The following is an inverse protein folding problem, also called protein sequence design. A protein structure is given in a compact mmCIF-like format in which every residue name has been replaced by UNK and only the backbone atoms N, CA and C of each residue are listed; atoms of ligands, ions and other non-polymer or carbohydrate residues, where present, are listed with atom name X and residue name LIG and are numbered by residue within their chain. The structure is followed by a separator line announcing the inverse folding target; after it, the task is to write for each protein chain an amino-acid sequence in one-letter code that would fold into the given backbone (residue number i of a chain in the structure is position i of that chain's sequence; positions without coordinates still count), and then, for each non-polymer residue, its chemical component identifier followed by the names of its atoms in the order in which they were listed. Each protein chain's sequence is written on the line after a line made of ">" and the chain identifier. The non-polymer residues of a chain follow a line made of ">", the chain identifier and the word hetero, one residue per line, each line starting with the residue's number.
data_IF_671204579637
#
_entry.id   IF_671204579637
#
_cell.length_a   1.000
_cell.length_b   1.000
_cell.length_c   1.000
_cell.angle_alpha   90.00
_cell.angle_beta   90.00
_cell.angle_gamma   90.00
#
_symmetry.space_group_name_H-M   'P 1'
#
loop_
_entity.id
_entity.type
_entity.pdbx_description
1 polymer ?
#
# COMPACT_ATOMS: atom_id res chain seq x y z
N UNK A 1 -31.48 1.49 -10.69
CA UNK A 1 -30.57 1.02 -9.52
C UNK A 1 -30.25 0.03 -9.02
N UNK A 2 -29.05 -0.90 -10.14
CA UNK A 2 -28.51 -2.26 -9.47
C UNK A 2 -27.51 -2.05 -8.53
N UNK A 3 -27.70 -2.39 -7.48
CA UNK A 3 -26.30 -2.92 -6.42
C UNK A 3 -26.05 -3.83 -6.59
N UNK A 4 -24.62 -3.08 -7.24
CA UNK A 4 -23.42 -4.06 -7.48
C UNK A 4 -22.93 -4.90 -5.68
N UNK A 5 -23.63 -6.03 -5.20
CA UNK A 5 -23.49 -6.68 -4.01
C UNK A 5 -22.07 -7.59 -4.59
N UNK A 6 -21.42 -7.39 -3.21
CA UNK A 6 -19.89 -8.35 -3.11
C UNK A 6 -21.10 -9.89 -2.83
N UNK A 7 -20.63 -10.87 -4.18
CA UNK A 7 -21.39 -11.73 -4.04
C UNK A 7 -21.41 -12.91 -2.56
N UNK A 8 -22.98 -13.00 -2.19
CA UNK A 8 -22.98 -14.01 -0.93
C UNK A 8 -22.22 -15.22 -1.00
N UNK A 9 -21.80 -15.27 -0.04
CA UNK A 9 -21.51 -17.32 0.30
C UNK A 9 -20.49 -17.65 0.08
N UNK A 10 -19.23 -17.15 -0.27
CA UNK A 10 -17.97 -18.43 0.36
C UNK A 10 -17.59 -17.96 1.42
N UNK A 11 -17.89 -18.40 2.81
CA UNK A 11 -17.17 -18.79 3.86
C UNK A 11 -15.94 -19.24 3.17
N UNK A 12 -14.89 -18.72 3.74
CA UNK A 12 -13.64 -19.21 3.27
C UNK A 12 -13.34 -19.71 5.32
N UNK A 13 -13.67 -20.71 5.37
CA UNK A 13 -13.13 -21.67 6.15
C UNK A 13 -11.37 -21.55 6.59
N UNK A 14 -11.06 -20.67 7.06
CA UNK A 14 -9.76 -20.79 7.41
C UNK A 14 -9.59 -21.73 8.82
N UNK A 15 -8.17 -22.58 8.53
CA UNK A 15 -8.15 -23.29 9.17
C UNK A 15 -7.13 -22.43 10.49
N UNK A 16 -7.87 -22.79 11.84
CA UNK A 16 -7.66 -22.12 12.72
C UNK A 16 -6.01 -22.05 13.57
N UNK A 17 -5.35 -22.54 12.50
CA UNK A 17 -3.38 -22.12 12.74
C UNK A 17 -2.77 -21.78 11.41
N UNK A 18 -3.79 -20.93 10.58
CA UNK A 18 -2.69 -20.60 9.85
C UNK A 18 -2.27 -19.14 9.90
N UNK A 19 -1.07 -19.14 9.66
CA UNK A 19 -0.31 -17.87 9.88
C UNK A 19 -0.07 -16.99 9.31
N UNK A 20 -0.49 -16.04 8.87
CA UNK A 20 -0.36 -14.84 7.78
C UNK A 20 0.36 -13.99 8.35
N UNK A 21 1.49 -13.75 7.49
CA UNK A 21 2.99 -12.66 7.63
C UNK A 21 3.11 -11.87 6.73
N UNK A 22 2.50 -10.47 7.03
CA UNK A 22 3.28 -9.14 6.34
C UNK A 22 4.44 -8.62 5.67
N UNK A 23 5.56 -8.82 4.93
CA UNK A 23 6.79 -8.43 5.21
C UNK A 23 6.64 -7.42 4.33
N UNK A 24 7.51 -6.69 4.70
CA UNK A 24 7.70 -4.78 3.79
C UNK A 24 8.89 -4.05 4.32
N UNK A 25 9.41 -3.15 3.12
CA UNK A 25 10.35 -2.12 4.12
C UNK A 25 9.55 -1.15 3.45
N UNK A 26 9.98 -0.34 4.90
CA UNK A 26 9.76 1.26 5.08
C UNK A 26 10.66 1.99 5.92
N UNK A 27 10.76 3.26 5.76
CA UNK A 27 11.48 4.52 6.70
C UNK A 27 12.37 5.57 5.66
N UNK A 28 13.22 6.01 6.36
CA UNK A 28 13.98 7.49 6.04
C UNK A 28 14.38 6.63 4.32
N UNK A 29 15.30 5.67 3.95
CA UNK A 29 15.88 4.82 3.55
C UNK A 29 15.44 4.19 2.30
N UNK A 30 14.29 3.69 2.83
CA UNK A 30 12.88 2.90 1.95
C UNK A 30 12.06 3.82 1.54
N UNK A 31 11.53 5.00 2.00
CA UNK A 31 10.58 5.96 1.64
C UNK A 31 9.33 5.10 2.66
N UNK A 32 7.95 5.39 2.19
CA UNK A 32 6.71 4.97 2.94
C UNK A 32 5.58 4.28 2.32
N UNK A 33 5.94 4.03 1.16
CA UNK A 33 4.67 3.52 -0.01
C UNK A 33 4.41 2.18 0.32
N UNK A 34 5.45 1.40 0.34
CA UNK A 34 5.20 -0.27 0.81
C UNK A 34 4.76 -0.31 1.93
N UNK A 35 5.29 0.71 3.08
CA UNK A 35 4.57 0.19 4.30
C UNK A 35 3.14 0.80 4.21
N UNK A 36 2.67 1.43 3.45
CA UNK A 36 1.51 2.76 3.62
C UNK A 36 0.41 1.31 2.83
N UNK A 37 1.11 0.79 1.88
CA UNK A 37 0.02 -0.43 1.11
C UNK A 37 -0.37 -1.86 1.56
N UNK A 38 0.83 -2.02 2.43
CA UNK A 38 0.58 -3.15 3.18
C UNK A 38 0.34 -2.86 4.47
N UNK A 39 0.00 -1.57 4.69
CA UNK A 39 -0.84 -1.46 5.97
C UNK A 39 -2.70 -1.33 5.58
N UNK A 40 -2.91 -1.41 4.18
CA UNK A 40 -4.22 -1.33 4.05
C UNK A 40 -4.80 -3.22 3.99
N UNK A 41 -3.55 -3.88 3.42
CA UNK A 41 -3.50 -4.90 3.36
C UNK A 41 -3.84 -6.03 4.55
N UNK A 42 -2.88 -4.92 5.66
CA UNK A 42 -3.05 -5.50 7.22
C UNK A 42 -4.73 -5.36 7.67
N UNK A 43 -5.28 -3.72 7.38
CA UNK A 43 -6.14 -3.65 7.91
C UNK A 43 -7.29 -4.72 6.89
N UNK A 44 -7.38 -4.67 5.75
CA UNK A 44 -8.52 -5.49 4.89
C UNK A 44 -8.48 -7.05 6.21
N UNK A 45 -7.74 -8.23 6.39
CA UNK A 45 -7.29 -9.30 7.40
C UNK A 45 -7.86 -8.65 8.42
N UNK A 46 -7.70 -7.86 9.36
CA UNK A 46 -8.30 -7.25 10.12
C UNK A 46 -9.99 -7.34 10.65
N UNK A 47 -10.43 -6.99 8.85
CA UNK A 47 -12.07 -7.37 8.79
C UNK A 47 -12.40 -8.59 9.01
N UNK A 48 -11.82 -9.15 8.85
CA UNK A 48 -11.74 -10.95 8.89
C UNK A 48 -11.62 -11.66 10.25
N UNK A 49 -10.91 -10.36 10.85
CA UNK A 49 -10.59 -11.01 12.57
C UNK A 49 -9.53 -12.26 12.60
N UNK A 50 -8.73 -11.72 11.47
CA UNK A 50 -7.44 -12.15 10.98
C UNK A 50 -6.06 -10.90 11.25
N UNK A 51 -5.08 -11.37 12.62
CA UNK A 51 -3.95 -10.64 12.76
C UNK A 51 -2.53 -11.36 12.16
N UNK A 52 -2.14 -10.53 11.32
CA UNK A 52 -1.34 -10.81 10.39
C UNK A 52 -0.09 -10.57 11.11
N UNK A 53 0.85 -11.38 11.07
CA UNK A 53 2.21 -10.96 11.77
C UNK A 53 2.56 -9.37 10.66
N UNK A 54 2.85 -8.38 11.49
CA UNK A 54 3.41 -7.50 10.24
C UNK A 54 4.90 -7.26 10.55
N UNK A 55 6.17 -7.18 9.65
CA UNK A 55 7.63 -7.41 9.83
C UNK A 55 7.79 -6.50 8.79
N UNK A 56 8.59 -5.12 9.03
CA UNK A 56 9.61 -4.47 8.21
C UNK A 56 10.91 -3.84 8.83
N UNK A 57 11.55 -4.18 7.44
CA UNK A 57 12.64 -3.90 6.94
C UNK A 57 13.12 -2.49 7.12
N UNK A 58 13.31 -1.72 8.05
CA UNK A 58 13.35 -0.11 8.39
C UNK A 58 13.86 0.16 9.27
N UNK A 59 12.94 1.45 9.53
CA UNK A 59 13.38 2.23 10.49
C UNK A 59 12.02 2.96 11.61
N UNK A 60 12.46 3.12 12.76
CA UNK A 60 11.53 3.82 13.53
C UNK A 60 10.21 4.94 13.19
N UNK A 61 10.23 5.67 12.04
CA UNK A 61 9.80 6.84 11.11
C UNK A 61 8.78 6.26 10.29
N UNK A 62 8.84 5.04 10.76
CA UNK A 62 7.01 4.38 10.38
C UNK A 62 5.70 4.34 11.07
N UNK A 63 6.25 4.76 12.40
CA UNK A 63 5.39 4.96 13.61
C UNK A 63 4.26 5.85 12.94
N UNK A 64 4.23 7.01 12.35
CA UNK A 64 3.05 8.07 12.10
C UNK A 64 2.42 7.03 11.18
N UNK A 65 2.66 6.20 10.32
CA UNK A 65 1.94 5.46 9.62
C UNK A 65 1.28 4.19 9.65
N UNK A 66 1.96 3.20 10.94
CA UNK A 66 1.12 2.13 11.56
C UNK A 66 0.68 2.72 12.99
N UNK A 67 0.18 3.74 12.91
CA UNK A 67 0.05 4.15 14.37
C UNK A 67 -1.28 2.99 15.40
N UNK A 68 -1.80 1.91 14.47
CA UNK A 68 -2.43 1.31 14.75
C UNK A 68 -2.70 -0.20 14.77
N UNK A 69 -0.91 -0.30 14.29
CA UNK A 69 -1.14 -1.81 13.83
C UNK A 69 0.54 -2.04 14.40
N UNK A 70 0.17 -3.19 15.37
CA UNK A 70 1.14 -4.29 16.03
C UNK A 70 2.21 -4.82 14.70
N UNK A 71 3.50 -4.24 14.66
CA UNK A 71 4.64 -4.27 14.08
C UNK A 71 5.93 -4.60 14.58
N UNK A 72 6.65 -5.16 13.84
CA UNK A 72 8.22 -5.62 14.37
C UNK A 72 9.06 -4.76 13.41
N UNK A 73 9.80 -4.26 14.06
CA UNK A 73 11.33 -4.05 12.67
C UNK A 73 12.58 -4.98 13.21
N UNK A 74 12.51 -5.58 11.58
CA UNK A 74 13.47 -6.65 11.65
C UNK A 74 13.80 -6.94 10.21
N UNK A 75 15.06 -7.05 9.72
CA UNK A 75 15.49 -7.70 8.28
C UNK A 75 15.39 -9.25 8.55
N UNK A 76 13.45 -9.04 7.72
CA UNK A 76 13.27 -10.40 7.72
C UNK A 76 13.97 -11.33 6.13
N UNK A 77 14.92 -11.09 5.68
CA UNK A 77 15.36 -11.57 5.16
C UNK A 77 16.14 -12.74 5.47
N UNK A 78 16.57 -13.19 7.10
CA UNK A 78 17.02 -13.83 7.86
C UNK A 78 16.16 -14.93 8.54
N UNK A 79 14.58 -14.77 8.11
CA UNK A 79 13.56 -15.88 8.64
C UNK A 79 13.45 -16.41 8.44
N UNK A 80 12.91 -17.59 9.01
CA UNK A 80 12.70 -18.61 8.53
C UNK A 80 10.97 -19.07 8.62
N UNK A 81 10.07 -19.59 8.08
CA UNK A 81 9.02 -19.90 7.69
C UNK A 81 8.57 -21.36 7.80
N UNK A 82 7.20 -21.38 8.04
CA UNK A 82 6.92 -22.86 8.58
C UNK A 82 5.64 -23.32 7.33
N UNK A 83 5.55 -24.43 6.71
CA UNK A 83 4.93 -24.91 5.73
C UNK A 83 3.49 -25.17 5.50
N UNK A 84 3.33 -24.19 6.51
CA UNK A 84 1.50 -23.85 6.74
C UNK A 84 1.33 -21.97 6.54
N UNK A 85 2.60 -21.65 6.71
CA UNK A 85 2.43 -19.93 6.83
C UNK A 85 2.12 -19.52 5.36
N UNK A 86 1.42 -18.23 5.09
CA UNK A 86 0.99 -17.51 3.93
C UNK A 86 1.65 -16.35 4.42
N UNK A 87 2.49 -16.16 3.26
CA UNK A 87 3.71 -14.92 3.15
C UNK A 87 3.24 -13.79 1.96
N UNK A 88 3.05 -12.75 2.40
CA UNK A 88 2.94 -11.65 1.48
C UNK A 88 4.18 -10.69 2.06
N UNK A 89 4.32 -10.56 0.51
CA UNK A 89 5.75 -9.43 0.44
C UNK A 89 5.42 -8.00 -0.60
N UNK A 90 5.99 -7.32 -0.13
CA UNK A 90 6.19 -5.94 -0.87
C UNK A 90 7.60 -5.60 -0.47
N UNK A 91 8.26 -5.34 -1.38
CA UNK A 91 9.68 -4.76 -1.16
C UNK A 91 10.50 -4.92 -2.56
N UNK A 92 11.31 -3.76 -2.88
CA UNK A 92 12.02 -3.53 -3.84
C UNK A 92 13.63 -4.04 -4.04
N UNK A 93 13.98 -4.62 -2.87
CA UNK A 93 15.43 -4.41 -2.34
C UNK A 93 15.47 -6.32 -2.14
N UNK A 94 14.27 -6.93 -1.78
CA UNK A 94 14.42 -8.28 -1.64
C UNK A 94 15.11 -9.23 -2.87
N UNK A 95 16.13 -10.10 -2.75
CA UNK A 95 16.97 -10.74 -3.74
C UNK A 95 15.78 -11.81 -3.82
N UNK A 96 16.39 -12.43 -5.32
CA UNK A 96 15.27 -13.98 -6.00
C UNK A 96 15.42 -14.82 -5.11
N UNK A 97 16.31 -14.68 -4.49
CA UNK A 97 16.75 -16.19 -3.75
C UNK A 97 15.85 -16.45 -2.41
N UNK A 98 15.46 -14.69 -1.87
CA UNK A 98 14.46 -14.88 -0.74
C UNK A 98 13.20 -14.86 -1.17
N UNK A 99 12.91 -14.97 -2.49
CA UNK A 99 11.18 -15.07 -2.71
C UNK A 99 11.17 -16.44 -3.22
N UNK A 100 12.68 -17.18 -3.71
CA UNK A 100 12.15 -18.53 -4.03
C UNK A 100 12.21 -19.71 -2.74
N UNK A 101 13.13 -19.03 -1.85
CA UNK A 101 13.02 -19.64 -0.23
C UNK A 101 11.47 -19.58 -0.02
N UNK A 102 11.03 -18.54 0.16
CA UNK A 102 9.24 -18.39 0.38
C UNK A 102 8.81 -19.44 -0.35
N UNK A 103 8.61 -19.32 -1.57
CA UNK A 103 8.04 -19.95 -2.88
C UNK A 103 8.07 -21.58 -2.03
N UNK A 104 8.97 -22.13 -1.72
CA UNK A 104 9.30 -23.02 -1.59
C UNK A 104 9.03 -23.61 -0.04
N UNK A 105 9.09 -22.85 0.72
CA UNK A 105 8.68 -23.39 2.04
C UNK A 105 7.26 -22.81 3.05
N UNK A 106 6.77 -21.94 1.94
CA UNK A 106 5.32 -21.52 2.70
C UNK A 106 3.85 -22.11 1.58
N UNK A 107 3.37 -22.26 2.37
CA UNK A 107 1.56 -22.61 1.70
C UNK A 107 1.19 -21.63 0.45
N UNK A 108 1.36 -20.25 0.46
CA UNK A 108 0.85 -19.43 -0.24
C UNK A 108 2.06 -18.22 -0.49
N UNK A 109 2.56 -18.49 -1.43
CA UNK A 109 3.36 -16.94 -1.58
C UNK A 109 3.07 -15.87 -2.12
N UNK A 110 2.76 -14.48 -1.91
CA UNK A 110 2.30 -13.47 -2.39
C UNK A 110 3.11 -12.15 -2.71
N UNK A 111 3.21 -11.89 -3.58
CA UNK A 111 3.96 -11.24 -4.23
C UNK A 111 3.22 -9.47 -4.49
N UNK A 112 3.56 -8.38 -4.17
CA UNK A 112 2.82 -7.34 -4.81
C UNK A 112 4.01 -6.39 -5.45
N UNK A 113 3.70 -6.13 -6.48
CA UNK A 113 4.64 -5.44 -7.80
C UNK A 113 3.84 -5.12 -8.52
N UNK A 114 4.08 -3.43 -8.71
CA UNK A 114 3.49 -2.65 -9.58
C UNK A 114 4.51 -2.81 -10.65
N UNK A 115 5.40 -3.26 -10.48
CA UNK A 115 6.69 -2.93 -12.08
C UNK A 115 6.45 -3.79 -12.94
N UNK A 116 5.89 -5.29 -12.72
CA UNK A 116 6.50 -6.16 -13.61
C UNK A 116 8.17 -6.44 -13.36
N UNK A 117 8.90 -5.52 -11.82
CA UNK A 117 10.02 -6.10 -11.91
C UNK A 117 10.98 -7.25 -11.69
N UNK A 118 10.57 -8.10 -11.35
CA UNK A 118 11.25 -9.68 -11.96
C UNK A 118 10.43 -11.18 -12.54
N UNK A 119 10.66 -11.87 -12.77
CA UNK A 119 10.04 -13.58 -12.70
C UNK A 119 10.04 -14.12 -11.91
N UNK A 120 8.91 -13.88 -10.95
CA UNK A 120 8.93 -14.47 -9.37
C UNK A 120 8.20 -15.94 -9.74
N UNK A 121 9.01 -16.64 -8.54
CA UNK A 121 8.69 -17.90 -8.13
C UNK A 121 7.40 -18.23 -8.08
N UNK A 122 7.18 -19.46 -7.63
CA UNK A 122 6.02 -19.97 -7.71
C UNK A 122 5.20 -19.06 -7.01
N UNK A 123 3.85 -18.87 -6.63
CA UNK A 123 2.50 -18.28 -5.89
C UNK A 123 1.81 -17.65 -6.68
N UNK A 124 1.44 -16.06 -6.19
CA UNK A 124 0.49 -15.32 -6.87
C UNK A 124 1.41 -13.55 -6.65
N UNK A 125 1.52 -13.31 -8.12
CA UNK A 125 1.66 -11.53 -8.44
C UNK A 125 0.27 -10.79 -8.08
N UNK A 126 0.62 -9.76 -7.06
CA UNK A 126 -0.74 -9.17 -7.29
C UNK A 126 -0.56 -7.21 -7.70
N UNK A 127 -0.79 -7.01 -8.86
CA UNK A 127 -0.65 -5.82 -9.31
C UNK A 127 -1.68 -4.93 -10.13
N UNK A 128 -1.70 -4.38 -9.09
CA UNK A 128 -2.81 -2.97 -9.10
C UNK A 128 -2.94 -1.94 -9.79
N UNK A 129 -1.79 -1.90 -10.80
CA UNK A 129 -1.72 -0.51 -11.79
C UNK A 129 -2.92 -0.98 -12.95
N UNK A 130 -3.06 0.30 -13.74
CA UNK A 130 -3.82 0.20 -14.93
C UNK A 130 -3.65 -0.49 -15.80
N UNK A 131 -2.55 -0.09 -16.44
CA UNK A 131 -1.40 -0.53 -17.55
C UNK A 131 -1.18 -1.96 -17.10
N UNK A 132 -1.08 -3.12 -16.32
CA UNK A 132 -0.71 -3.57 -16.13
C UNK A 132 -1.06 -5.23 -17.58
N UNK A 133 0.04 -5.58 -17.89
CA UNK A 133 -0.39 -6.54 -18.81
C UNK A 133 0.75 -7.93 -18.39
N UNK A 134 0.42 -9.07 -18.34
CA UNK A 134 0.99 -9.94 -17.88
C UNK A 134 0.08 -11.46 -18.76
N UNK A 135 0.89 -12.47 -19.09
CA UNK A 135 0.95 -13.85 -19.61
C UNK A 135 0.72 -14.26 -18.28
N UNK A 136 0.90 -14.13 -17.12
CA UNK A 136 1.01 -15.06 -16.11
C UNK A 136 -0.57 -15.77 -15.66
N UNK A 137 -0.82 -16.48 -15.36
CA UNK A 137 -1.63 -16.99 -15.28
C UNK A 137 -2.70 -17.13 -13.58
N UNK A 138 -1.51 -16.80 -12.93
CA UNK A 138 -1.23 -16.52 -11.24
C UNK A 138 -1.21 -15.44 -11.32
N UNK A 139 -1.49 -14.62 -11.59
CA UNK A 139 -1.22 -13.16 -11.53
C UNK A 139 -2.25 -12.45 -10.83
N UNK A 140 -2.69 -11.39 -10.35
CA UNK A 140 -4.28 -10.28 -10.21
C UNK A 140 -3.93 -9.17 -10.47
N UNK A 141 -4.30 -9.15 -11.79
CA UNK A 141 -4.01 -7.65 -12.22
C UNK A 141 -5.19 -6.54 -12.21
N UNK A 142 -4.92 -5.53 -12.25
CA UNK A 142 -5.73 -4.34 -12.59
C UNK A 142 -6.07 -3.71 -11.25
N UNK A 143 -7.00 -2.18 -11.86
CA UNK A 143 -6.84 -1.79 -10.34
C UNK A 143 -7.87 -1.70 -9.39
N UNK A 144 -8.88 -3.14 -9.52
CA UNK A 144 -9.68 -3.64 -9.04
C UNK A 144 -9.00 -4.32 -7.41
N UNK A 145 -7.03 -4.43 -7.81
CA UNK A 145 -6.45 -5.28 -6.74
C UNK A 145 -5.62 -4.49 -5.87
N UNK A 146 -5.96 -2.77 -6.30
CA UNK A 146 -5.24 -1.96 -5.35
C UNK A 146 -5.55 -2.12 -3.85
N UNK A 147 -4.51 -1.93 -3.17
CA UNK A 147 -4.72 -1.94 -1.85
C UNK A 147 -5.25 -0.92 -1.61
N UNK A 148 -6.93 -0.71 -0.83
CA UNK A 148 -7.00 0.89 -0.07
C UNK A 148 -7.02 0.41 1.44
N UNK A 149 -6.60 1.58 2.15
CA UNK A 149 -7.03 1.76 3.39
C UNK A 149 -8.17 2.13 3.53
N UNK A 150 -8.32 1.59 4.73
CA UNK A 150 -10.04 1.63 5.35
C UNK A 150 -10.65 2.66 5.25
N UNK A 151 -10.22 3.89 5.56
CA UNK A 151 -10.74 5.09 5.31
C UNK A 151 -11.13 5.79 4.12
N UNK A 152 -11.08 4.53 2.67
CA UNK A 152 -11.19 4.82 1.47
C UNK A 152 -12.27 3.72 1.14
N UNK A 153 -13.20 2.99 1.98
CA UNK A 153 -13.29 1.70 1.76
C UNK A 153 -15.18 2.23 1.26
N UNK A 154 -15.52 3.44 1.84
CA UNK A 154 -16.68 3.68 2.15
C UNK A 154 -16.91 5.31 1.90
N UNK A 155 -15.99 5.67 0.86
CA UNK A 155 -15.91 7.30 0.40
C UNK A 155 -17.30 7.32 -0.71
N UNK A 156 -17.74 8.39 -0.69
CA UNK A 156 -18.98 8.48 -1.12
C UNK A 156 -18.36 9.26 -2.51
N UNK A 157 -19.29 9.03 -3.63
CA UNK A 157 -18.79 9.46 -5.03
C UNK A 157 -19.62 11.07 -5.01
N UNK A 158 -18.20 11.95 -5.31
CA UNK A 158 -18.43 13.13 -5.23
C UNK A 158 -18.78 13.77 -6.44
N UNK A 159 -19.96 14.84 -6.81
CA UNK A 159 -19.86 15.32 -8.04
C UNK A 159 -19.20 16.11 -8.47
N UNK A 160 -18.56 16.13 -9.54
CA UNK A 160 -17.75 16.68 -10.61
C UNK A 160 -17.52 18.39 -10.66
N UNK A 161 -17.55 19.20 -9.77
CA UNK A 161 -17.78 20.37 -10.44
C UNK A 161 -17.35 21.18 -11.45
N UNK A 162 -17.76 21.51 -12.69
CA UNK A 162 -17.11 22.26 -13.80
C UNK A 162 -16.16 23.57 -13.57
N UNK A 163 -16.38 24.15 -12.75
CA UNK A 163 -15.11 25.10 -11.90
C UNK A 163 -14.17 24.31 -11.06
N UNK A 164 -12.93 24.73 -11.70
CA UNK A 164 -12.17 24.55 -10.68
C UNK A 164 -12.01 25.46 -9.59
N UNK A 165 -12.51 24.94 -8.56
CA UNK A 165 -12.22 25.73 -7.03
C UNK A 165 -11.13 25.72 -5.79
N UNK A 166 -10.61 24.23 -6.16
CA UNK A 166 -9.17 23.77 -5.54
C UNK A 166 -8.60 23.23 -6.06
N UNK A 167 -6.80 23.26 -5.97
CA UNK A 167 -6.07 22.63 -6.54
C UNK A 167 -4.96 22.14 -5.36
N UNK A 168 -5.21 20.69 -5.64
CA UNK A 168 -4.38 19.75 -4.68
C UNK A 168 -3.09 20.01 -5.47
N UNK A 169 -1.46 20.29 -4.32
CA UNK A 169 -0.31 19.49 -5.48
C UNK A 169 -0.48 19.00 -4.35
N UNK A 170 0.25 17.46 -4.46
CA UNK A 170 1.29 16.61 -3.30
C UNK A 170 2.03 15.61 -4.47
N UNK A 171 3.42 15.66 -3.94
CA UNK A 171 4.59 15.33 -4.35
C UNK A 171 5.50 13.90 -3.53
N UNK A 172 3.99 13.02 -3.26
CA UNK A 172 4.10 12.23 -1.85
C UNK A 172 4.55 12.79 -0.56
N UNK A 173 5.76 11.51 0.36
CA UNK A 173 5.63 12.06 1.75
C UNK A 173 6.77 13.08 1.78
N UNK A 174 8.00 13.37 0.45
CA UNK A 174 9.08 14.24 0.66
C UNK A 174 9.22 14.92 -0.51
N UNK A 175 9.01 16.36 -0.88
CA UNK A 175 9.38 17.06 -1.78
C UNK A 175 11.03 17.12 -2.34
N UNK A 176 11.66 15.84 -2.12
CA UNK A 176 12.77 15.40 -2.47
C UNK A 176 13.76 16.62 -3.54
N UNK A 177 12.71 16.73 -4.77
CA UNK A 177 12.97 17.71 -6.06
C UNK A 177 12.81 19.47 -5.64
N UNK A 178 12.26 19.69 -4.26
CA UNK A 178 11.61 21.03 -4.18
C UNK A 178 10.89 21.57 -5.35
N UNK A 179 10.16 20.83 -5.85
CA UNK A 179 8.96 21.15 -6.99
C UNK A 179 7.90 21.60 -6.60
N UNK A 180 7.29 21.67 -5.51
CA UNK A 180 6.28 22.13 -5.13
C UNK A 180 6.39 23.91 -5.08
N UNK A 181 7.23 24.11 -4.68
CA UNK A 181 7.26 26.02 -4.95
C UNK A 181 7.72 26.54 -6.90
N UNK A 182 8.11 25.87 -7.47
CA UNK A 182 8.03 25.36 -8.75
C UNK A 182 6.51 25.61 -9.51
N UNK A 183 5.98 24.57 -8.70
CA UNK A 183 4.67 23.92 -9.67
C UNK A 183 3.59 25.62 -9.43
N UNK A 184 4.01 26.04 -7.69
CA UNK A 184 3.20 27.08 -7.51
C UNK A 184 3.49 28.44 -8.43
N UNK A 185 4.28 29.10 -8.61
CA UNK A 185 5.22 29.72 -9.46
C UNK A 185 4.77 29.42 -10.71
N UNK A 186 4.67 28.48 -11.52
CA UNK A 186 3.68 28.29 -12.84
C UNK A 186 2.12 28.65 -12.67
N UNK A 187 1.56 27.88 -11.51
CA UNK A 187 0.34 28.51 -11.55
C UNK A 187 -0.36 29.67 -10.93
N UNK A 188 0.83 30.36 -10.46
CA UNK A 188 0.23 31.45 -9.74
C UNK A 188 -0.49 32.63 -10.68
N UNK A 189 -0.40 33.06 -11.63
CA UNK A 189 -1.11 33.58 -12.66
C UNK A 189 -2.10 33.03 -13.00
N UNK A 190 -2.42 31.79 -13.28
CA UNK A 190 -3.73 30.91 -13.87
C UNK A 190 -4.41 31.09 -12.49
N UNK A 191 -4.14 30.36 -11.39
CA UNK A 191 -4.88 30.38 -10.11
C UNK A 191 -5.21 31.24 -10.03
N UNK A 192 -4.97 32.74 -9.77
CA UNK A 192 -5.39 33.77 -8.89
C UNK A 192 -6.46 34.21 -9.66
N UNK A 193 -7.19 33.55 -10.82
CA UNK A 193 -8.40 33.87 -11.68
C UNK A 193 -9.37 32.88 -10.78
N UNK A 194 -9.71 31.80 -10.63
CA UNK A 194 -10.11 30.45 -10.57
C UNK A 194 -10.10 30.03 -8.73
N UNK A 195 -9.31 30.22 -7.77
CA UNK A 195 -10.01 29.96 -6.78
C UNK A 195 -8.65 29.75 -5.48
N UNK A 196 -8.47 29.30 -4.67
CA UNK A 196 -8.09 28.78 -3.60
C UNK A 196 -6.55 27.77 -3.27
N UNK A 197 -5.43 27.65 -3.26
CA UNK A 197 -4.76 26.88 -2.60
C UNK A 197 -4.40 26.44 -1.64
N UNK A 198 -4.43 24.97 -1.95
CA UNK A 198 -3.82 24.10 -0.94
C UNK A 198 -2.86 23.48 -1.31
N UNK A 199 -1.20 23.97 -0.42
CA UNK A 199 -0.52 22.89 -0.57
C UNK A 199 0.20 22.70 1.08
N UNK A 200 0.11 21.60 0.94
CA UNK A 200 0.79 20.81 2.33
C UNK A 200 1.99 19.72 2.25
N UNK A 201 2.93 20.19 3.22
CA UNK A 201 4.13 19.18 3.96
C UNK A 201 3.23 18.62 5.07
N UNK A 202 2.55 17.29 4.61
CA UNK A 202 1.94 16.09 5.57
C UNK A 202 3.24 16.38 6.69
N UNK A 203 2.61 17.27 8.13
CA UNK A 203 3.59 17.01 9.38
C UNK A 203 2.50 16.77 10.40
N UNK A 204 3.10 16.06 11.41
CA UNK A 204 2.44 15.56 12.53
C UNK A 204 2.44 16.45 13.39
N UNK A 205 1.36 16.73 13.77
CA UNK A 205 1.12 17.44 15.02
C UNK A 205 0.53 16.15 16.73
N UNK A 206 0.93 16.40 17.15
CA UNK A 206 0.81 15.19 18.51
C UNK A 206 -0.05 14.37 18.38
N UNK A 207 -1.30 14.71 17.41
CA UNK A 207 -3.13 14.03 17.42
C UNK A 207 -3.63 13.94 16.32
N UNK A 208 -3.21 14.58 15.34
CA UNK A 208 -3.58 14.95 14.00
C UNK A 208 -2.85 15.38 12.28
N UNK A 209 -2.83 14.50 11.53
CA UNK A 209 -2.39 14.99 10.35
C UNK A 209 -3.12 16.41 10.27
N UNK A 210 -1.96 17.92 10.59
CA UNK A 210 -2.70 19.30 9.60
C UNK A 210 -1.97 19.31 8.39
N UNK A 211 -2.72 19.61 7.24
CA UNK A 211 -2.50 20.26 6.43
C UNK A 211 -1.78 22.19 6.95
N UNK A 212 -0.55 22.86 6.50
CA UNK A 212 -0.16 24.17 6.51
C UNK A 212 0.09 24.58 5.42
N UNK A 213 -0.64 25.88 5.21
CA UNK A 213 -0.71 26.63 3.93
C UNK A 213 0.66 27.05 3.82
#
# INVERSE_FOLDING_TARGET
>A
MQKTGFGQGQTIHWKDNMNVIILTEGGKDYGFGHVARCSSIYQAFRKFCITPQFIVNGDKSIDAILQNIDYTIYDWQNMEFADDDIVIIDSYHAPLEFYQKIAKTTALAIYIDDNNRIDYPDGTVVNGTILATTKRKDALYGSKYIPLRQDFWNTKIIDVNDEIRNVLITLGGNDLRNLTPKILNLLKNEVSKYGKWITGKLRKTSHNWTWRY
#
